data_IF_453002834352
#
_entry.id   IF_453002834352
#
_cell.length_a   1.000
_cell.length_b   1.000
_cell.length_c   1.000
_cell.angle_alpha   90.00
_cell.angle_beta   90.00
_cell.angle_gamma   90.00
#
_symmetry.space_group_name_H-M   'P 1'
#
loop_
_entity.id
_entity.type
_entity.pdbx_description
1 polymer ?
#
# COMPACT_ATOMS: atom_id res chain seq x y z
N UNK A 1 -0.65 -23.12 12.65
CA UNK A 1 -1.31 -23.41 13.45
C UNK A 1 -2.35 -21.87 13.92
N UNK A 2 -3.55 -21.39 13.91
CA UNK A 2 -4.31 -20.44 14.67
C UNK A 2 -4.93 -21.14 15.92
N UNK A 3 -3.67 -20.54 17.43
CA UNK A 3 -4.47 -20.81 18.67
C UNK A 3 -5.64 -20.12 18.76
N UNK A 4 -5.84 -18.82 18.18
CA UNK A 4 -6.97 -18.72 18.49
C UNK A 4 -8.67 -19.80 18.34
N UNK A 5 -8.40 -20.66 17.85
CA UNK A 5 -9.68 -21.66 17.09
C UNK A 5 -9.92 -22.53 18.38
N UNK A 6 -8.60 -22.79 19.47
CA UNK A 6 -8.56 -23.17 20.82
C UNK A 6 -9.91 -22.21 21.82
N UNK A 7 -10.13 -21.29 21.55
CA UNK A 7 -10.85 -19.74 22.12
C UNK A 7 -11.86 -20.47 22.77
N UNK A 8 -12.98 -21.49 22.18
CA UNK A 8 -14.24 -21.87 22.80
C UNK A 8 -14.14 -23.25 22.93
N UNK A 9 -13.19 -24.39 22.10
CA UNK A 9 -13.28 -25.71 22.44
C UNK A 9 -11.80 -25.97 22.28
N UNK A 10 -11.46 -27.37 22.62
CA UNK A 10 -10.12 -28.22 21.91
C UNK A 10 -9.61 -28.06 20.88
N UNK A 11 -9.14 -27.60 19.86
CA UNK A 11 -8.46 -27.51 18.35
C UNK A 11 -8.92 -28.88 17.69
N UNK A 12 -9.36 -29.12 16.74
CA UNK A 12 -9.99 -30.54 16.42
C UNK A 12 -9.26 -31.30 15.34
N UNK A 13 -8.14 -30.34 15.04
CA UNK A 13 -7.06 -31.09 14.24
C UNK A 13 -5.52 -30.55 14.82
N UNK A 14 -5.52 -30.04 15.70
CA UNK A 14 -4.85 -29.66 16.26
C UNK A 14 -4.48 -30.35 18.02
N UNK A 15 -3.15 -30.11 18.63
CA UNK A 15 -2.76 -30.50 19.79
C UNK A 15 -3.29 -29.22 20.60
N UNK A 16 -3.63 -27.95 20.50
CA UNK A 16 -3.78 -26.93 21.20
C UNK A 16 -5.45 -27.01 22.30
N UNK A 17 -5.51 -26.73 23.07
CA UNK A 17 -6.32 -26.93 23.89
C UNK A 17 -6.89 -25.40 24.47
N UNK A 18 -8.23 -25.22 24.92
CA UNK A 18 -8.59 -24.17 25.40
C UNK A 18 -7.94 -23.69 26.55
N UNK A 19 -7.31 -24.60 27.85
CA UNK A 19 -6.80 -23.72 28.51
C UNK A 19 -5.22 -23.56 28.14
N UNK A 20 -4.63 -23.89 26.79
CA UNK A 20 -3.67 -23.13 26.69
C UNK A 20 -4.21 -22.08 25.58
N UNK A 21 -4.91 -22.00 25.46
CA UNK A 21 -5.59 -20.76 25.11
C UNK A 21 -5.74 -19.44 26.16
N UNK A 22 -6.38 -19.87 27.33
CA UNK A 22 -6.78 -18.96 28.09
C UNK A 22 -4.99 -18.40 29.21
N UNK A 23 -4.43 -19.39 28.92
CA UNK A 23 -3.06 -19.11 29.31
C UNK A 23 -1.97 -18.45 29.00
N UNK A 24 -2.17 -18.46 27.76
CA UNK A 24 -1.62 -17.63 26.51
C UNK A 24 -1.71 -15.90 26.74
N UNK A 25 -3.87 -16.28 27.00
CA UNK A 25 -4.07 -14.87 26.79
C UNK A 25 -3.63 -13.71 28.12
N UNK A 26 -3.10 -14.72 29.18
CA UNK A 26 -2.90 -14.09 30.45
C UNK A 26 -1.70 -12.94 30.09
N UNK A 27 -0.76 -13.33 29.01
CA UNK A 27 0.55 -12.34 28.85
C UNK A 27 -0.16 -10.62 28.32
N UNK A 28 -1.24 -10.78 27.81
CA UNK A 28 -1.84 -9.45 27.17
C UNK A 28 -2.89 -8.84 28.10
N UNK A 29 -3.15 -9.74 29.17
CA UNK A 29 -3.97 -9.05 30.03
C UNK A 29 -3.70 -7.61 30.98
N UNK A 30 -2.34 -7.36 30.89
CA UNK A 30 -1.87 -6.25 31.43
C UNK A 30 -1.49 -5.21 30.45
N UNK A 31 -1.48 -5.58 29.33
CA UNK A 31 -1.48 -4.67 28.03
C UNK A 31 -2.34 -3.89 27.72
N UNK A 32 -2.16 -2.51 27.54
CA UNK A 32 -3.37 -1.71 27.14
C UNK A 32 -3.11 -0.26 26.24
N UNK A 33 -3.77 -0.21 25.60
CA UNK A 33 -3.93 1.03 24.94
C UNK A 33 -3.91 2.20 25.55
N UNK A 34 -2.43 2.83 25.88
CA UNK A 34 -2.65 4.13 26.84
C UNK A 34 -2.86 5.33 25.99
N UNK A 35 -3.56 6.09 25.89
CA UNK A 35 -3.42 7.39 24.89
C UNK A 35 -2.40 8.21 25.43
N UNK A 36 -2.61 7.95 27.04
CA UNK A 36 -1.88 9.57 27.38
C UNK A 36 -0.51 8.83 28.19
N UNK A 37 0.42 7.81 27.88
CA UNK A 37 0.82 7.34 28.36
C UNK A 37 1.59 7.62 29.74
N UNK A 38 3.00 7.90 29.91
CA UNK A 38 3.15 8.92 31.46
C UNK A 38 2.62 10.29 31.33
N UNK A 39 1.38 10.20 32.07
CA UNK A 39 0.63 11.52 32.66
C UNK A 39 1.37 12.73 32.59
N UNK A 40 3.03 13.03 32.95
CA UNK A 40 3.84 13.80 33.02
C UNK A 40 4.26 13.75 31.83
N UNK A 41 4.88 13.30 31.15
CA UNK A 41 5.35 13.23 29.56
C UNK A 41 4.28 13.49 28.96
N UNK A 42 2.80 13.27 28.66
CA UNK A 42 1.84 13.87 27.88
C UNK A 42 1.65 15.00 28.31
N UNK A 43 1.52 15.32 28.97
CA UNK A 43 1.39 16.78 29.74
C UNK A 43 2.66 17.58 29.20
N UNK A 44 3.97 17.19 29.22
CA UNK A 44 4.98 18.34 28.80
C UNK A 44 4.77 17.98 27.03
N UNK A 45 4.39 17.48 26.67
CA UNK A 45 4.18 16.69 25.07
C UNK A 45 3.12 17.93 24.81
N UNK A 46 2.06 18.12 25.49
CA UNK A 46 0.89 18.67 25.23
C UNK A 46 1.19 20.42 25.71
N UNK A 47 2.29 20.49 26.44
CA UNK A 47 2.29 21.95 26.28
C UNK A 47 3.26 22.54 25.08
N UNK A 48 4.12 21.65 25.06
CA UNK A 48 5.17 21.69 23.78
C UNK A 48 4.97 22.48 23.03
N UNK A 49 3.50 21.47 22.42
CA UNK A 49 2.28 22.10 21.28
C UNK A 49 1.57 23.43 21.44
N UNK A 50 1.83 23.54 22.44
CA UNK A 50 1.00 24.89 22.90
C UNK A 50 -0.50 24.63 23.42
N UNK A 51 -0.30 23.38 24.05
CA UNK A 51 -1.87 23.23 25.00
C UNK A 51 -1.77 23.43 26.18
N UNK A 52 -2.51 24.27 26.98
CA UNK A 52 -2.24 24.48 28.50
C UNK A 52 -3.86 23.41 28.68
N UNK A 53 -3.97 23.12 29.87
CA UNK A 53 -5.02 22.44 30.48
C UNK A 53 -5.51 21.07 30.12
N UNK A 54 -6.94 21.09 30.20
CA UNK A 54 -7.60 19.74 29.21
C UNK A 54 -8.16 20.60 28.55
N UNK A 55 -7.75 20.38 26.98
CA UNK A 55 -8.13 20.52 25.39
C UNK A 55 -9.48 19.84 24.81
N UNK A 56 -10.24 20.90 24.58
CA UNK A 56 -11.33 19.68 23.82
C UNK A 56 -10.56 18.72 22.49
N UNK A 57 -11.81 17.95 22.28
CA UNK A 57 -11.11 16.48 21.46
C UNK A 57 -11.01 17.25 20.14
N UNK A 58 -11.33 18.34 19.36
CA UNK A 58 -11.11 19.17 18.25
C UNK A 58 -9.81 19.52 18.28
N UNK A 59 -9.54 20.42 19.29
CA UNK A 59 -8.64 20.83 19.39
C UNK A 59 -7.25 20.83 19.44
N UNK A 60 -7.13 19.83 20.33
CA UNK A 60 -5.98 19.05 20.33
C UNK A 60 -5.92 18.07 19.14
N UNK A 61 -6.38 17.41 18.21
CA UNK A 61 -6.37 17.27 16.83
C UNK A 61 -5.61 18.14 15.93
N UNK A 62 -5.75 19.20 16.07
CA UNK A 62 -5.54 20.49 15.32
C UNK A 62 -4.24 20.96 15.80
N UNK A 63 -4.03 21.08 16.60
CA UNK A 63 -2.68 21.41 17.41
C UNK A 63 -1.74 20.19 17.26
N UNK A 64 -2.16 19.08 17.11
CA UNK A 64 -1.24 17.46 17.01
C UNK A 64 -1.12 17.53 15.45
N UNK A 65 -1.89 18.09 14.42
CA UNK A 65 -1.96 18.32 13.34
C UNK A 65 -0.85 19.21 12.76
N UNK A 66 -1.22 20.25 13.33
CA UNK A 66 -0.04 21.33 13.23
C UNK A 66 1.53 20.88 13.70
N UNK A 67 1.10 20.53 14.53
CA UNK A 67 2.90 20.05 15.46
C UNK A 67 3.30 18.83 14.79
N UNK A 68 3.00 18.08 14.48
CA UNK A 68 3.46 17.19 12.97
C UNK A 68 4.04 17.09 12.04
N UNK A 69 3.44 18.62 11.17
CA UNK A 69 3.50 19.42 10.17
C UNK A 69 4.64 20.29 10.57
N UNK A 70 5.01 20.78 11.58
CA UNK A 70 6.26 21.36 12.00
C UNK A 70 7.09 20.59 12.46
N UNK A 71 6.80 19.32 12.26
CA UNK A 71 8.17 18.32 12.84
C UNK A 71 8.37 18.18 14.30
N UNK A 72 7.59 18.67 15.06
CA UNK A 72 7.45 18.37 16.66
C UNK A 72 7.01 17.18 17.04
N UNK A 73 7.84 16.33 18.55
CA UNK A 73 7.27 15.51 19.25
C UNK A 73 6.23 15.56 19.55
N UNK A 74 4.33 14.86 18.98
CA UNK A 74 3.49 14.82 19.80
C UNK A 74 3.13 13.83 20.61
N UNK A 75 2.23 13.79 21.80
CA UNK A 75 1.33 12.56 21.93
C UNK A 75 1.13 11.74 21.25
N UNK A 76 1.23 10.57 21.04
CA UNK A 76 1.06 9.28 20.19
C UNK A 76 0.41 7.95 20.82
N UNK A 77 -0.55 7.20 21.12
CA UNK A 77 -1.05 6.35 21.76
C UNK A 77 0.18 5.73 21.80
N UNK A 78 0.48 4.98 23.53
CA UNK A 78 1.47 3.62 23.72
C UNK A 78 0.51 2.60 24.05
N UNK A 79 0.98 1.45 23.95
CA UNK A 79 1.29 0.44 24.80
C UNK A 79 1.51 0.33 26.32
N UNK A 80 0.51 0.57 26.99
CA UNK A 80 1.42 0.82 28.35
C UNK A 80 0.72 -0.82 29.11
N UNK A 81 1.75 -0.75 30.17
CA UNK A 81 1.88 -2.05 30.79
C UNK A 81 1.42 -2.35 32.32
N UNK A 82 -0.11 -2.36 32.48
CA UNK A 82 -0.88 -2.18 34.00
C UNK A 82 -0.01 -2.87 35.00
N UNK A 83 0.39 -1.80 35.84
CA UNK A 83 0.25 -2.90 37.10
C UNK A 83 -0.37 -3.94 37.64
N UNK A 84 0.08 -5.15 38.16
CA UNK A 84 -0.31 -6.74 38.12
C UNK A 84 -1.22 -5.54 39.65
N UNK A 85 -2.68 -5.78 39.71
CA UNK A 85 -3.71 -5.93 40.92
C UNK A 85 -3.23 -5.99 42.00
N UNK A 86 -2.92 -5.37 43.09
CA UNK A 86 -2.24 -5.53 44.40
C UNK A 86 -3.45 -6.45 44.92
N UNK A 87 -3.57 -7.97 44.95
CA UNK A 87 -4.00 -8.67 45.76
C UNK A 87 -4.13 -8.68 46.91
N UNK A 88 -5.07 -8.36 47.64
CA UNK A 88 -4.77 -8.38 49.17
C UNK A 88 -4.09 -9.48 49.83
N UNK A 89 -3.90 -9.20 51.10
CA UNK A 89 -3.30 -10.73 51.92
C UNK A 89 -3.60 -12.09 51.54
N UNK A 90 -4.90 -12.20 51.03
CA UNK A 90 -5.58 -13.37 51.01
C UNK A 90 -6.08 -13.82 49.48
N UNK A 91 -5.28 -13.24 48.73
CA UNK A 91 -5.36 -13.53 47.23
C UNK A 91 -4.66 -14.97 47.05
N UNK A 92 -5.02 -15.22 46.07
CA UNK A 92 -4.12 -17.26 45.84
C UNK A 92 -2.85 -16.67 45.08
N UNK A 93 -2.32 -17.53 44.96
CA UNK A 93 -0.84 -17.65 44.73
C UNK A 93 -0.24 -16.97 43.16
N UNK A 94 1.18 -16.69 43.36
CA UNK A 94 0.87 -15.68 41.84
C UNK A 94 0.80 -16.31 40.20
N UNK A 95 -0.16 -15.56 39.92
CA UNK A 95 -0.71 -16.18 38.33
C UNK A 95 -0.22 -16.96 36.84
N UNK A 96 0.99 -17.77 37.50
CA UNK A 96 1.10 -18.00 36.45
C UNK A 96 0.10 -18.45 35.48
N UNK A 97 1.14 -18.74 33.88
CA UNK A 97 1.13 -18.38 32.72
C UNK A 97 1.96 -19.55 31.61
N UNK A 98 1.39 -19.73 30.74
CA UNK A 98 2.19 -21.18 30.07
C UNK A 98 2.29 -20.61 28.54
N UNK A 99 3.46 -20.20 27.91
CA UNK A 99 3.72 -20.29 26.69
C UNK A 99 3.39 -21.08 25.79
N UNK A 100 2.66 -21.39 25.21
CA UNK A 100 1.76 -22.38 24.48
C UNK A 100 2.33 -23.78 24.98
N UNK A 101 1.90 -24.18 26.37
CA UNK A 101 1.89 -25.65 26.69
C UNK A 101 3.78 -25.66 26.84
N UNK A 102 4.57 -24.59 26.77
CA UNK A 102 6.01 -25.02 26.71
C UNK A 102 6.24 -24.72 28.25
N UNK A 103 6.87 -23.06 28.00
CA UNK A 103 7.32 -22.46 29.36
C UNK A 103 6.15 -22.05 30.26
N UNK A 104 6.73 -22.39 31.54
CA UNK A 104 5.42 -21.83 32.60
C UNK A 104 5.99 -20.39 33.22
N UNK A 105 5.48 -19.42 33.02
CA UNK A 105 6.09 -17.79 33.24
C UNK A 105 4.73 -17.29 34.26
N UNK A 106 5.56 -16.57 35.65
CA UNK A 106 4.89 -16.18 36.60
C UNK A 106 4.80 -14.29 36.21
N UNK A 107 3.56 -14.56 35.73
CA UNK A 107 3.23 -13.38 34.54
C UNK A 107 2.22 -11.93 35.73
N UNK A 108 2.73 -12.58 37.14
CA UNK A 108 2.44 -11.51 37.91
C UNK A 108 3.57 -10.36 38.90
N UNK A 109 4.80 -11.38 38.49
CA UNK A 109 6.43 -10.80 39.37
C UNK A 109 7.21 -10.44 38.05
N UNK A 110 7.18 -9.93 36.93
CA UNK A 110 7.22 -9.81 35.56
C UNK A 110 6.96 -8.39 35.27
N UNK A 111 7.58 -7.50 35.30
CA UNK A 111 7.50 -5.91 35.07
C UNK A 111 6.64 -5.80 33.74
N UNK A 112 7.05 -6.31 32.42
CA UNK A 112 6.49 -6.80 31.56
C UNK A 112 6.50 -7.87 30.80
N UNK A 113 5.15 -8.66 30.77
CA UNK A 113 4.58 -9.89 30.50
C UNK A 113 5.50 -10.42 28.87
N UNK A 114 5.81 -9.06 28.06
CA UNK A 114 6.31 -8.78 26.87
C UNK A 114 7.38 -9.53 26.75
N UNK A 115 7.92 -9.06 27.01
CA UNK A 115 9.57 -9.59 27.49
C UNK A 115 9.91 -11.04 27.59
N UNK A 116 8.84 -11.64 28.28
CA UNK A 116 9.26 -13.39 28.35
C UNK A 116 8.48 -13.94 26.89
N UNK A 117 7.58 -13.26 26.47
CA UNK A 117 6.91 -13.44 25.38
C UNK A 117 7.85 -13.65 24.25
N UNK A 118 8.70 -12.49 24.12
CA UNK A 118 9.46 -11.96 23.05
C UNK A 118 11.26 -12.95 23.00
N UNK A 119 11.46 -13.37 24.50
CA UNK A 119 12.43 -14.00 24.85
C UNK A 119 12.05 -15.42 24.06
N UNK A 120 10.55 -16.16 24.59
CA UNK A 120 10.59 -17.23 24.01
C UNK A 120 10.16 -17.15 22.60
N UNK A 121 9.15 -16.30 21.95
CA UNK A 121 9.59 -16.16 20.50
C UNK A 121 10.71 -16.85 19.73
N UNK A 122 11.94 -15.98 20.53
CA UNK A 122 13.48 -16.26 19.84
C UNK A 122 13.78 -17.47 20.13
N UNK A 123 13.77 -17.94 21.42
CA UNK A 123 14.10 -19.18 22.14
C UNK A 123 13.37 -20.69 22.10
N UNK A 124 12.48 -19.99 21.24
CA UNK A 124 11.45 -21.65 21.63
C UNK A 124 12.46 -22.96 20.36
N UNK A 125 12.67 -24.23 21.32
CA UNK A 125 12.84 -24.70 20.77
C UNK A 125 11.70 -25.51 19.51
N UNK A 126 10.73 -25.16 19.21
CA UNK A 126 9.80 -25.50 18.55
C UNK A 126 10.35 -24.90 17.26
N UNK A 127 10.75 -23.38 17.20
CA UNK A 127 11.13 -22.80 16.25
C UNK A 127 9.41 -22.15 15.65
N UNK A 128 8.35 -22.07 16.08
CA UNK A 128 7.02 -21.84 15.39
C UNK A 128 7.17 -20.12 15.14
N UNK A 129 7.34 -19.15 15.54
CA UNK A 129 7.65 -18.07 15.11
C UNK A 129 8.90 -18.05 13.80
N UNK A 130 9.53 -18.56 14.10
CA UNK A 130 10.39 -18.23 12.80
C UNK A 130 10.13 -18.74 11.75
N UNK A 131 9.01 -20.06 12.21
CA UNK A 131 8.81 -21.04 10.34
C UNK A 131 7.09 -19.96 10.29
N UNK A 132 6.51 -19.73 11.01
CA UNK A 132 5.57 -18.67 10.48
C UNK A 132 5.84 -17.88 9.84
N UNK A 133 7.09 -16.99 10.63
CA UNK A 133 7.65 -16.02 9.42
C UNK A 133 8.04 -15.83 8.27
N UNK A 134 8.97 -16.49 7.84
CA UNK A 134 9.73 -17.42 6.61
C UNK A 134 8.18 -18.29 6.00
N UNK A 135 7.71 -18.94 6.34
CA UNK A 135 6.65 -19.87 5.28
C UNK A 135 5.43 -18.00 5.14
N UNK A 136 4.74 -17.51 5.36
CA UNK A 136 4.14 -16.15 5.01
C UNK A 136 5.34 -15.19 4.41
N UNK A 137 6.22 -14.67 4.44
CA UNK A 137 7.33 -14.25 3.56
C UNK A 137 7.32 -15.11 1.84
N UNK A 138 7.65 -15.79 2.34
CA UNK A 138 8.22 -16.88 1.38
C UNK A 138 6.66 -17.25 0.64
N UNK A 139 5.16 -17.43 1.42
CA UNK A 139 3.99 -17.21 0.19
C UNK A 139 3.87 -15.85 -0.12
N UNK A 140 4.07 -14.80 0.32
CA UNK A 140 3.90 -13.49 -0.65
C UNK A 140 4.20 -12.98 -1.91
N UNK A 141 6.16 -13.81 -2.24
CA UNK A 141 6.51 -14.00 -2.95
C UNK A 141 6.02 -15.15 -4.27
N UNK A 142 5.72 -15.83 -3.42
CA UNK A 142 5.77 -16.77 -4.73
C UNK A 142 4.28 -17.29 -4.88
N UNK A 143 3.50 -16.49 -4.03
CA UNK A 143 1.65 -16.77 -3.87
C UNK A 143 1.40 -18.14 -3.16
N UNK A 144 2.35 -18.98 -2.59
CA UNK A 144 1.50 -20.36 -1.63
C UNK A 144 2.25 -20.35 -1.13
N UNK A 145 2.44 -21.09 0.58
CA UNK A 145 2.80 -21.33 1.04
C UNK A 145 3.58 -22.66 0.96
N UNK A 146 4.97 -22.84 1.48
CA UNK A 146 5.98 -24.11 1.69
C UNK A 146 4.72 -25.13 2.47
N UNK A 147 4.41 -24.45 3.63
CA UNK A 147 2.84 -25.18 3.96
C UNK A 147 1.81 -24.05 4.04
N UNK A 148 0.86 -24.61 3.26
CA UNK A 148 -0.76 -24.04 2.89
C UNK A 148 -1.69 -24.81 3.46
N UNK A 149 -2.53 -24.14 4.12
CA UNK A 149 -3.19 -22.94 4.10
C UNK A 149 -1.48 -22.26 4.98
N UNK A 150 -1.13 -20.78 4.48
CA UNK A 150 -0.24 -20.26 4.93
C UNK A 150 -0.10 -19.91 6.49
N UNK A 151 -1.33 -20.49 7.31
CA UNK A 151 -0.81 -20.09 8.60
C UNK A 151 -1.15 -21.19 9.59
N UNK A 152 -1.86 -21.77 8.49
CA UNK A 152 -1.78 -23.73 9.40
C UNK A 152 -0.54 -24.53 9.42
N UNK A 153 0.43 -24.20 10.27
CA UNK A 153 1.64 -25.20 10.78
C UNK A 153 0.80 -26.17 11.78
N UNK A 154 0.18 -27.26 11.61
CA UNK A 154 -0.30 -28.26 12.45
C UNK A 154 0.70 -29.02 11.79
N UNK A 155 0.42 -30.09 12.84
CA UNK A 155 0.95 -31.66 12.66
C UNK A 155 0.33 -32.11 11.46
N UNK A 156 -0.66 -31.93 11.54
CA UNK A 156 -1.78 -32.48 10.01
C UNK A 156 -1.58 -31.93 8.85
N UNK A 157 -0.69 -30.71 8.38
CA UNK A 157 -1.01 -30.12 7.76
C UNK A 157 1.52 -30.39 7.47
N UNK A 158 2.20 -30.84 6.49
CA UNK A 158 3.12 -30.58 6.58
C UNK A 158 3.43 -30.23 5.65
N UNK A 159 4.50 -29.66 5.38
CA UNK A 159 4.97 -28.70 4.58
C UNK A 159 5.34 -29.78 3.30
N UNK A 160 5.01 -29.41 2.07
CA UNK A 160 5.58 -29.41 0.81
C UNK A 160 6.86 -29.77 0.62
N UNK A 161 7.68 -28.86 1.16
CA UNK A 161 9.04 -29.24 1.49
C UNK A 161 9.51 -28.91 2.89
N UNK A 162 10.27 -29.90 3.69
CA UNK A 162 10.39 -30.01 5.39
C UNK A 162 11.90 -29.67 5.05
N UNK A 163 12.82 -30.02 4.16
CA UNK A 163 13.91 -29.08 3.80
C UNK A 163 14.49 -27.82 3.84
N UNK A 164 13.24 -27.66 2.65
CA UNK A 164 13.61 -25.98 1.93
C UNK A 164 13.00 -24.88 3.62
N UNK A 165 11.93 -25.13 3.70
CA UNK A 165 11.58 -24.50 5.15
C UNK A 165 12.23 -24.81 6.37
N UNK A 166 13.13 -25.69 7.12
CA UNK A 166 14.15 -25.91 7.87
C UNK A 166 15.15 -25.32 7.53
N UNK A 167 15.56 -24.83 6.28
CA UNK A 167 17.11 -24.36 6.15
C UNK A 167 16.66 -22.64 5.98
N UNK A 168 15.92 -22.10 5.41
CA UNK A 168 15.37 -20.99 5.47
C UNK A 168 14.96 -20.41 7.16
N UNK A 169 14.44 -21.34 7.37
CA UNK A 169 13.64 -21.02 9.04
C UNK A 169 15.20 -20.89 9.95
N UNK A 170 16.09 -21.83 10.05
CA UNK A 170 17.51 -22.13 11.01
C UNK A 170 18.81 -21.40 10.22
N UNK A 171 18.70 -20.95 8.93
CA UNK A 171 19.25 -19.38 8.34
C UNK A 171 18.63 -18.04 9.03
N UNK A 172 17.74 -18.06 9.07
CA UNK A 172 16.92 -16.97 9.23
C UNK A 172 17.06 -16.81 10.65
N UNK A 173 17.34 -17.70 11.99
CA UNK A 173 17.54 -17.71 13.53
C UNK A 173 19.03 -16.94 13.07
N UNK A 174 20.07 -17.69 12.43
CA UNK A 174 21.68 -17.87 12.80
C UNK A 174 21.96 -16.22 12.09
N UNK A 175 20.73 -15.48 11.28
CA UNK A 175 21.06 -14.51 10.74
C UNK A 175 20.54 -13.26 11.63
N UNK A 176 19.93 -13.46 12.89
CA UNK A 176 19.55 -12.74 14.27
C UNK A 176 18.14 -12.10 13.40
N UNK A 177 17.18 -13.03 12.85
CA UNK A 177 16.12 -12.42 12.18
C UNK A 177 15.96 -11.23 11.40
N UNK A 178 16.91 -11.11 10.53
CA UNK A 178 17.22 -10.23 9.51
C UNK A 178 16.41 -10.28 8.32
N UNK A 179 15.16 -9.77 7.88
CA UNK A 179 14.48 -9.68 6.75
C UNK A 179 14.82 -9.48 5.48
N UNK A 180 15.92 -8.84 5.24
CA UNK A 180 17.06 -8.18 4.46
C UNK A 180 17.44 -9.48 3.76
N UNK A 181 17.91 -10.32 4.81
CA UNK A 181 18.80 -11.71 4.60
C UNK A 181 17.32 -12.92 3.74
N UNK A 182 16.93 -13.02 4.55
CA UNK A 182 15.34 -13.83 4.19
C UNK A 182 15.06 -13.27 2.35
N UNK A 183 15.07 -12.02 2.45
CA UNK A 183 14.27 -11.51 0.95
C UNK A 183 15.19 -11.80 0.28
N UNK A 184 16.64 -11.72 0.35
CA UNK A 184 17.84 -12.24 -0.71
C UNK A 184 17.60 -13.16 -0.76
N UNK A 185 17.68 -13.98 -0.21
CA UNK A 185 17.84 -16.22 -0.17
C UNK A 185 16.60 -16.18 -1.15
N UNK A 186 15.28 -15.36 -1.00
CA UNK A 186 14.08 -15.99 -1.53
C UNK A 186 14.40 -15.49 -3.24
N UNK A 187 14.64 -14.20 -3.27
CA UNK A 187 14.41 -13.82 -4.78
C UNK A 187 15.99 -13.94 -5.64
N UNK A 188 17.00 -14.24 -4.90
CA UNK A 188 18.07 -14.78 -5.58
C UNK A 188 17.97 -16.64 -6.00
N UNK A 189 16.81 -17.25 -5.34
CA UNK A 189 17.15 -18.54 -5.79
C UNK A 189 16.30 -18.90 -7.37
N UNK A 190 17.26 -19.98 -7.46
CA UNK A 190 16.53 -20.76 -8.83
C UNK A 190 14.86 -21.01 -8.52
N UNK A 191 14.39 -20.79 -7.89
CA UNK A 191 13.21 -21.23 -7.42
C UNK A 191 12.24 -19.93 -7.71
N UNK A 192 12.85 -19.05 -7.59
CA UNK A 192 11.95 -17.55 -7.86
C UNK A 192 12.16 -17.46 -8.95
N UNK A 193 13.14 -17.78 -9.26
CA UNK A 193 13.65 -16.78 -11.44
C UNK A 193 13.09 -17.80 -12.06
N UNK A 194 12.34 -19.13 -11.77
CA UNK A 194 11.54 -19.78 -13.00
C UNK A 194 10.77 -19.14 -13.44
N UNK A 195 10.45 -19.48 -14.97
CA UNK A 195 9.44 -19.20 -15.45
C UNK A 195 8.49 -19.49 -15.15
N UNK A 196 7.03 -18.90 -15.18
CA UNK A 196 5.96 -19.28 -15.26
C UNK A 196 5.33 -20.28 -16.82
N UNK A 197 5.75 -20.13 -17.66
CA UNK A 197 5.53 -21.11 -18.88
C UNK A 197 5.85 -22.81 -18.43
N UNK A 198 4.87 -23.34 -18.48
CA UNK A 198 5.05 -25.32 -17.87
C UNK A 198 5.61 -26.12 -19.03
N UNK A 199 6.49 -26.99 -18.68
CA UNK A 199 7.00 -27.82 -19.96
C UNK A 199 5.87 -29.18 -19.51
N UNK A 200 6.05 -30.31 -20.39
CA UNK A 200 5.44 -31.72 -19.95
C UNK A 200 5.66 -32.39 -18.54
N UNK A 201 6.35 -31.93 -17.77
CA UNK A 201 6.32 -32.44 -17.30
C UNK A 201 5.64 -31.91 -15.34
N UNK A 202 5.30 -30.65 -15.65
CA UNK A 202 4.91 -29.61 -14.69
C UNK A 202 3.96 -28.81 -14.90
N UNK A 203 3.03 -29.05 -15.86
CA UNK A 203 1.95 -28.16 -16.20
C UNK A 203 1.19 -27.66 -14.86
N UNK A 204 0.88 -29.13 -14.26
CA UNK A 204 -0.12 -29.27 -13.16
C UNK A 204 0.50 -29.31 -11.82
N UNK A 205 1.78 -28.99 -11.78
CA UNK A 205 2.71 -28.64 -10.49
C UNK A 205 2.33 -26.91 -9.91
N UNK A 206 1.34 -26.82 -8.77
CA UNK A 206 1.29 -26.09 -8.32
C UNK A 206 1.90 -26.10 -6.73
N UNK A 207 2.56 -26.86 -6.37
CA UNK A 207 2.72 -27.04 -4.95
C UNK A 207 4.51 -27.54 -4.34
N UNK A 208 4.86 -27.86 -6.23
CA UNK A 208 6.79 -27.87 -5.32
C UNK A 208 7.36 -26.73 -5.83
N UNK A 209 6.57 -25.80 -6.44
CA UNK A 209 7.45 -24.73 -7.03
C UNK A 209 8.23 -25.20 -8.42
N UNK A 210 7.68 -25.79 -9.33
CA UNK A 210 8.68 -26.25 -10.72
C UNK A 210 8.90 -25.26 -11.27
N UNK A 211 8.13 -24.39 -11.31
CA UNK A 211 7.23 -23.11 -12.32
C UNK A 211 7.15 -22.00 -11.02
N UNK A 212 7.36 -20.91 -11.77
CA UNK A 212 6.36 -19.82 -11.50
C UNK A 212 5.03 -19.80 -11.26
N UNK A 213 3.97 -19.70 -10.45
CA UNK A 213 3.17 -19.47 -10.63
C UNK A 213 2.05 -17.97 -10.86
N UNK A 214 1.09 -18.15 -11.81
CA UNK A 214 0.48 -17.32 -12.01
C UNK A 214 -0.32 -16.70 -11.24
N UNK A 215 0.14 -15.17 -11.03
CA UNK A 215 -0.97 -14.92 -9.68
C UNK A 215 -1.55 -13.54 -10.29
N UNK A 216 -2.83 -13.06 -9.57
CA UNK A 216 -3.54 -11.61 -9.67
C UNK A 216 -2.86 -10.58 -9.29
N UNK A 217 -2.71 -9.50 -9.50
CA UNK A 217 -2.30 -8.20 -9.15
C UNK A 217 -3.23 -7.73 -7.81
N UNK A 218 -2.84 -7.64 -6.64
CA UNK A 218 -3.52 -7.05 -5.51
C UNK A 218 -3.83 -5.93 -5.95
N UNK A 219 -5.22 -5.55 -5.41
CA UNK A 219 -6.21 -4.39 -5.16
C UNK A 219 -5.50 -3.64 -5.81
N UNK A 220 -4.32 -2.83 -4.72
CA UNK A 220 -3.83 -1.80 -4.77
C UNK A 220 -3.26 -1.39 -5.99
N UNK A 221 -2.67 -2.82 -6.20
CA UNK A 221 -1.12 -2.48 -7.29
C UNK A 221 -1.94 -2.39 -8.75
N UNK A 222 -3.40 -3.40 -8.98
CA UNK A 222 -4.09 -3.06 -9.31
C UNK A 222 -4.70 -1.90 -10.33
N UNK A 223 -5.21 -0.98 -8.92
CA UNK A 223 -5.32 0.06 -9.44
C UNK A 223 -4.42 1.08 -9.62
N UNK A 224 -3.28 1.12 -9.32
CA UNK A 224 -2.16 1.89 -9.35
C UNK A 224 -1.44 1.46 -10.97
N UNK A 225 -2.05 -0.01 -11.53
CA UNK A 225 -1.43 -0.16 -13.16
C UNK A 225 -2.45 0.95 -13.47
N UNK A 226 -3.79 0.68 -13.70
CA UNK A 226 -4.61 1.67 -14.66
C UNK A 226 -4.38 3.25 -14.21
N UNK A 227 -3.93 3.26 -13.27
CA UNK A 227 -3.71 5.18 -13.24
C UNK A 227 -2.66 4.97 -13.67
N UNK A 228 -1.50 4.56 -14.08
CA UNK A 228 0.10 5.09 -14.86
C UNK A 228 -0.54 4.37 -15.70
N UNK A 229 -1.81 3.52 -16.62
CA UNK A 229 -1.58 3.61 -17.95
C UNK A 229 -2.61 4.54 -18.55
N UNK A 230 -2.85 5.65 -17.81
CA UNK A 230 -3.57 6.67 -18.30
C UNK A 230 -3.50 7.64 -17.90
N UNK A 231 -2.26 8.30 -17.29
CA UNK A 231 -1.64 9.54 -17.04
C UNK A 231 -0.43 9.80 -18.16
N UNK A 232 -1.09 11.18 -17.98
CA UNK A 232 0.40 11.56 -19.00
C UNK A 232 1.79 11.56 -18.48
N UNK A 233 2.56 11.64 -19.27
CA UNK A 233 4.31 12.08 -19.05
C UNK A 233 5.22 12.16 -17.75
N UNK A 234 4.38 13.56 -17.25
CA UNK A 234 4.87 14.63 -16.40
C UNK A 234 4.40 13.89 -14.70
N UNK A 235 3.13 13.40 -15.01
CA UNK A 235 2.31 13.08 -13.95
C UNK A 235 2.38 11.66 -13.60
N UNK A 236 3.04 10.67 -14.86
CA UNK A 236 3.45 9.70 -14.42
C UNK A 236 5.11 8.97 -14.04
N UNK A 237 5.66 10.53 -13.91
CA UNK A 237 7.23 10.92 -13.86
C UNK A 237 7.54 11.07 -12.15
N UNK A 238 5.73 11.77 -12.16
CA UNK A 238 5.75 11.94 -10.51
C UNK A 238 5.03 11.14 -9.29
N UNK A 239 4.30 10.04 -10.57
CA UNK A 239 3.79 9.23 -9.85
C UNK A 239 4.74 7.93 -9.53
N UNK A 240 6.17 7.56 -10.52
CA UNK A 240 6.45 7.32 -10.42
C UNK A 240 8.16 7.42 -9.03
N UNK A 241 7.89 8.69 -9.06
CA UNK A 241 8.68 9.23 -8.04
C UNK A 241 8.40 9.64 -6.21
N UNK A 242 6.86 9.26 -6.06
CA UNK A 242 7.13 10.35 -5.07
C UNK A 242 5.52 8.98 -4.84
N UNK A 243 5.44 8.27 -3.59
CA UNK A 243 4.65 7.32 -3.00
C UNK A 243 3.12 7.93 -2.66
N UNK A 244 3.22 9.07 -2.19
CA UNK A 244 2.38 9.98 -1.86
C UNK A 244 1.13 9.96 -3.27
N UNK A 245 -0.08 9.84 -3.10
CA UNK A 245 -1.19 9.36 -3.71
C UNK A 245 -1.56 8.07 -4.71
N UNK A 246 -0.40 6.97 -4.37
CA UNK A 246 -0.84 5.70 -4.78
C UNK A 246 -1.91 5.06 -3.88
N UNK A 247 -2.28 4.41 -4.16
CA UNK A 247 -3.16 3.05 -4.08
C UNK A 247 -2.44 2.00 -2.80
N UNK A 248 -0.84 1.89 -2.91
CA UNK A 248 -0.25 1.05 -2.14
C UNK A 248 -0.07 1.74 -0.90
N UNK A 249 0.11 2.95 -0.61
CA UNK A 249 0.65 4.15 0.46
C UNK A 249 -0.66 4.49 1.21
N UNK A 250 -2.31 4.04 0.64
CA UNK A 250 -3.12 4.07 1.34
C UNK A 250 -3.74 2.74 2.38
N UNK A 251 -3.54 3.74 3.90
CA UNK A 251 -3.62 2.71 4.97
C UNK A 251 -4.72 3.20 5.30
N UNK A 252 -6.02 3.87 4.57
CA UNK A 252 -7.24 4.43 5.36
C UNK A 252 -8.14 3.07 5.35
N UNK A 253 -8.89 2.22 6.09
CA UNK A 253 -9.79 1.47 5.69
C UNK A 253 -10.93 2.14 4.58
N UNK A 254 -11.35 1.09 4.12
CA UNK A 254 -12.77 1.14 3.03
C UNK A 254 -13.47 2.06 4.27
N UNK A 255 -13.60 3.27 4.06
CA UNK A 255 -14.75 3.78 4.92
C UNK A 255 -15.91 4.10 3.90
N UNK A 256 -16.96 3.89 4.02
CA UNK A 256 -18.37 3.97 3.63
C UNK A 256 -18.62 5.08 2.31
N UNK A 257 -17.78 6.23 2.09
CA UNK A 257 -17.80 7.46 1.48
C UNK A 257 -18.13 6.74 0.20
N UNK A 258 -18.73 5.84 -0.32
CA UNK A 258 -19.12 5.58 -1.95
C UNK A 258 -18.48 7.02 -3.03
N UNK A 259 -18.66 7.91 -2.51
CA UNK A 259 -18.20 9.04 -3.45
C UNK A 259 -16.56 9.31 -4.16
N UNK A 260 -15.69 8.51 -3.28
CA UNK A 260 -14.16 8.55 -3.73
C UNK A 260 -14.45 7.23 -4.63
N UNK A 261 -14.44 6.87 -5.96
CA UNK A 261 -14.47 5.88 -6.64
C UNK A 261 -12.91 4.76 -6.26
N UNK A 262 -11.94 5.76 -6.17
CA UNK A 262 -10.80 4.76 -5.62
C UNK A 262 -11.08 3.64 -4.59
N UNK A 263 -12.26 3.92 -3.48
CA UNK A 263 -12.28 3.16 -2.41
C UNK A 263 -12.91 1.92 -3.15
N UNK A 264 -13.97 2.39 -3.68
CA UNK A 264 -15.08 1.18 -4.63
C UNK A 264 -14.10 1.00 -5.23
N UNK A 265 -13.40 0.82 -6.38
CA UNK A 265 -12.27 0.23 -7.03
C UNK A 265 -11.30 -0.83 -6.02
N UNK A 266 -10.88 -0.60 -4.94
CA UNK A 266 -10.05 -1.34 -4.22
C UNK A 266 -10.64 -2.43 -3.88
N UNK A 267 -12.08 -1.80 -3.55
CA UNK A 267 -12.94 -3.16 -2.75
C UNK A 267 -13.46 -4.20 -3.71
N UNK A 268 -13.49 -3.77 -4.76
CA UNK A 268 -13.82 -4.85 -6.02
C UNK A 268 -12.84 -5.56 -6.49
N UNK A 269 -11.21 -5.12 -5.96
CA UNK A 269 -10.46 -5.95 -6.33
C UNK A 269 -10.40 -6.69 -5.22
N UNK A 270 -10.68 -6.74 -4.16
CA UNK A 270 -10.33 -7.81 -2.88
C UNK A 270 -9.42 -6.77 -1.91
N UNK A 271 -9.09 -5.94 -1.70
CA UNK A 271 -8.82 -5.12 -0.98
C UNK A 271 -9.72 -5.64 0.31
N UNK A 272 -8.46 -6.09 1.81
CA UNK A 272 -9.11 -6.23 3.07
C UNK A 272 -10.25 -4.92 3.57
N UNK A 273 -10.72 -5.23 4.68
CA UNK A 273 -11.34 -4.09 5.06
C UNK A 273 -10.74 -4.01 6.74
N UNK A 274 -9.56 -5.00 7.05
CA UNK A 274 -8.70 -4.84 8.02
C UNK A 274 -9.45 -5.22 8.84
N UNK A 275 -10.63 -6.13 9.57
CA UNK A 275 -11.14 -6.18 10.52
C UNK A 275 -10.60 -7.34 11.15
N UNK A 276 -10.04 -8.23 10.42
CA UNK A 276 -9.05 -9.54 10.70
C UNK A 276 -8.11 -9.59 10.61
N UNK A 277 -7.58 -9.86 11.75
CA UNK A 277 -5.58 -9.96 11.86
C UNK A 277 -5.62 -11.01 10.42
N UNK A 278 -6.27 -12.02 9.80
CA UNK A 278 -6.19 -12.75 9.10
C UNK A 278 -6.11 -11.99 7.83
N UNK A 279 -4.80 -12.76 6.74
CA UNK A 279 -4.83 -12.25 5.62
C UNK A 279 -5.60 -12.50 4.55
N UNK A 280 -6.51 -14.10 4.65
CA UNK A 280 -7.52 -14.71 4.17
C UNK A 280 -8.91 -13.77 4.07
N UNK A 281 -8.73 -12.13 4.56
CA UNK A 281 -9.68 -11.34 4.45
C UNK A 281 -9.43 -10.40 2.87
N UNK A 282 -8.41 -11.29 2.35
CA UNK A 282 -8.32 -10.48 1.13
C UNK A 282 -8.73 -11.13 0.11
N UNK A 283 -9.10 -10.74 -0.95
CA UNK A 283 -9.41 -12.27 -2.11
C UNK A 283 -8.66 -11.84 -3.50
N UNK A 284 -7.72 -12.61 -3.97
CA UNK A 284 -7.17 -12.32 -5.30
C UNK A 284 -8.04 -13.36 -6.34
N UNK A 285 -9.16 -13.45 -5.62
CA UNK A 285 -9.77 -14.55 -6.63
C UNK A 285 -10.34 -13.42 -8.01
N UNK A 286 -11.13 -14.90 -9.49
CA UNK A 286 -11.50 -13.91 -10.06
C UNK A 286 -13.03 -13.49 -10.05
N UNK A 287 -13.35 -12.36 -10.06
CA UNK A 287 -14.75 -11.91 -9.65
C UNK A 287 -15.09 -11.16 -11.11
N UNK A 288 -16.89 -11.22 -11.44
CA UNK A 288 -17.34 -11.33 -12.49
C UNK A 288 -17.04 -9.59 -12.04
N UNK A 289 -17.72 -8.70 -11.24
CA UNK A 289 -17.34 -7.23 -10.93
C UNK A 289 -16.12 -7.06 -11.33
N UNK A 290 -15.12 -7.50 -10.73
CA UNK A 290 -13.81 -6.72 -11.19
C UNK A 290 -13.62 -6.80 -12.94
N UNK A 291 -14.04 -7.75 -13.33
CA UNK A 291 -14.61 -7.63 -15.51
C UNK A 291 -15.28 -6.46 -15.87
N UNK A 292 -16.43 -6.35 -15.09
CA UNK A 292 -17.28 -5.27 -15.35
C UNK A 292 -16.61 -3.67 -15.01
N UNK A 293 -16.37 -3.66 -13.80
CA UNK A 293 -15.16 -2.87 -13.43
C UNK A 293 -14.37 -2.08 -14.92
N UNK A 294 -13.71 -2.71 -15.30
CA UNK A 294 -12.14 -2.34 -16.40
C UNK A 294 -13.20 -2.37 -17.24
N UNK A 295 -14.49 -3.08 -17.77
CA UNK A 295 -15.27 -2.77 -19.17
C UNK A 295 -16.07 -1.77 -19.39
N UNK A 296 -16.89 -1.31 -17.97
CA UNK A 296 -18.08 -0.26 -18.41
C UNK A 296 -17.78 0.61 -17.08
N UNK A 297 -17.28 0.64 -16.15
CA UNK A 297 -17.29 1.50 -14.88
C UNK A 297 -16.85 2.91 -15.44
N UNK A 298 -17.40 4.09 -14.61
CA UNK A 298 -17.51 5.31 -14.97
C UNK A 298 -16.08 5.76 -14.55
N UNK A 299 -15.58 5.11 -13.81
CA UNK A 299 -13.98 5.86 -13.25
C UNK A 299 -13.10 5.18 -14.22
N UNK A 300 -13.05 4.13 -14.97
CA UNK A 300 -11.82 3.42 -15.79
C UNK A 300 -12.70 4.97 -17.32
N UNK A 301 -13.46 4.83 -17.73
CA UNK A 301 -13.97 5.68 -18.73
C UNK A 301 -13.30 7.02 -18.80
N UNK A 302 -13.78 7.53 -17.10
CA UNK A 302 -13.26 9.07 -16.66
C UNK A 302 -11.15 9.18 -16.47
N UNK A 303 -10.58 7.98 -16.41
CA UNK A 303 -9.08 7.67 -16.76
C UNK A 303 -8.81 7.63 -17.82
N UNK A 304 -9.65 7.06 -19.33
CA UNK A 304 -9.62 7.06 -20.33
C UNK A 304 -9.35 8.33 -20.91
N UNK A 305 -10.14 9.17 -20.82
CA UNK A 305 -10.87 10.09 -21.82
C UNK A 305 -10.31 11.28 -20.67
N UNK A 306 -9.40 11.18 -19.63
CA UNK A 306 -8.31 12.80 -18.88
C UNK A 306 -8.53 13.62 -19.61
N UNK A 307 -8.96 14.42 -19.93
CA UNK A 307 -8.31 16.29 -20.97
C UNK A 307 -6.66 16.57 -20.15
N UNK A 308 -6.25 15.60 -18.99
CA UNK A 308 -5.07 15.58 -18.74
C UNK A 308 -4.29 14.15 -18.55
N UNK A 309 -4.58 13.78 -19.28
CA UNK A 309 -4.25 12.02 -19.77
C UNK A 309 -3.48 11.89 -20.83
N UNK A 310 -2.64 10.93 -21.08
CA UNK A 310 -1.89 10.15 -21.81
C UNK A 310 -3.06 10.43 -23.51
N UNK A 311 -3.91 9.67 -23.82
CA UNK A 311 -4.49 9.92 -24.91
C UNK A 311 -4.16 12.01 -25.40
N UNK A 312 -5.39 12.45 -24.85
CA UNK A 312 -5.06 14.10 -25.25
C UNK A 312 -3.68 14.40 -25.05
N UNK A 313 -2.72 13.99 -24.18
CA UNK A 313 -1.56 14.19 -24.42
C UNK A 313 -0.76 13.91 -26.13
N UNK A 314 -0.90 13.03 -26.39
CA UNK A 314 -0.39 12.73 -27.86
C UNK A 314 -1.57 12.89 -28.76
N UNK A 315 -2.74 13.19 -28.83
CA UNK A 315 -3.67 14.06 -29.86
C UNK A 315 -3.65 15.19 -29.49
N UNK A 316 -3.04 16.26 -28.84
CA UNK A 316 -3.15 17.22 -28.36
C UNK A 316 -2.74 17.71 -29.71
N UNK A 317 -3.35 19.00 -30.33
CA UNK A 317 -2.80 19.55 -31.52
C UNK A 317 -2.35 20.94 -31.37
N UNK A 318 -1.40 20.90 -31.30
CA UNK A 318 0.00 21.61 -30.52
C UNK A 318 -0.34 22.93 -30.98
N UNK A 319 -1.11 23.54 -32.00
CA UNK A 319 -1.40 24.86 -32.45
C UNK A 319 -2.41 26.15 -31.57
N UNK A 320 -3.31 24.64 -31.53
CA UNK A 320 -4.60 25.44 -30.76
C UNK A 320 -4.48 25.96 -29.39
N UNK A 321 -3.12 24.69 -28.75
CA UNK A 321 -2.94 25.00 -27.20
C UNK A 321 -1.76 25.75 -27.01
N UNK A 322 -1.01 25.87 -27.95
CA UNK A 322 -0.21 26.94 -27.65
C UNK A 322 -0.34 28.50 -27.82
N UNK A 323 -1.28 28.79 -28.44
CA UNK A 323 -2.23 29.57 -28.83
C UNK A 323 -3.06 30.24 -27.36
N UNK A 324 -3.80 29.15 -26.62
CA UNK A 324 -4.35 29.13 -25.28
C UNK A 324 -3.87 29.41 -24.22
N UNK A 325 -2.23 28.52 -24.13
CA UNK A 325 -1.27 28.75 -23.33
C UNK A 325 -0.42 29.55 -23.16
N UNK A 326 -0.42 30.48 -24.50
CA UNK A 326 0.06 31.72 -24.47
C UNK A 326 -0.88 32.48 -23.87
N UNK A 327 -2.41 32.32 -24.69
CA UNK A 327 -2.92 33.60 -23.74
C UNK A 327 -3.48 33.61 -22.29
N UNK A 328 -3.14 31.92 -21.64
CA UNK A 328 -3.20 31.77 -20.43
C UNK A 328 -2.28 32.29 -19.70
N UNK A 329 -1.29 32.36 -20.16
CA UNK A 329 0.54 33.14 -20.01
C UNK A 329 0.28 34.29 -19.77
N UNK A 330 -0.01 35.26 -20.85
CA UNK A 330 -0.26 36.61 -20.77
C UNK A 330 -1.27 36.72 -19.59
N UNK A 331 -2.09 36.31 -19.56
CA UNK A 331 -3.43 36.47 -18.40
C UNK A 331 -2.34 36.47 -17.08
N UNK A 332 -1.41 35.11 -17.02
CA UNK A 332 -0.83 35.20 -15.83
C UNK A 332 0.22 36.03 -15.49
N UNK A 333 0.83 36.75 -16.49
CA UNK A 333 1.78 37.41 -16.69
C UNK A 333 1.06 39.10 -16.66
N UNK A 334 0.10 39.41 -16.62
CA UNK A 334 -0.93 40.81 -16.87
C UNK A 334 -1.15 40.15 -15.23
N UNK A 335 -1.82 39.31 -14.82
CA UNK A 335 -1.96 39.38 -13.38
C UNK A 335 -0.93 39.43 -12.25
N UNK A 336 0.62 39.26 -12.62
CA UNK A 336 1.48 39.71 -11.95
C UNK A 336 1.83 40.74 -11.50
N UNK A 337 1.74 41.91 -12.92
CA UNK A 337 2.16 43.26 -12.80
C UNK A 337 0.84 43.94 -12.52
N UNK A 338 -0.18 43.61 -12.11
CA UNK A 338 -1.40 44.12 -11.28
C UNK A 338 -0.86 43.92 -9.91
N UNK A 339 -0.26 42.59 -9.48
CA UNK A 339 -0.01 42.45 -8.22
C UNK A 339 0.97 43.34 -7.91
N UNK A 340 1.96 43.70 -8.60
CA UNK A 340 3.26 44.08 -8.32
C UNK A 340 2.89 45.57 -8.27
N UNK A 341 1.80 46.36 -8.99
CA UNK A 341 1.87 47.71 -8.99
C UNK A 341 0.84 47.96 -7.57
N UNK A 342 -0.13 46.92 -7.07
CA UNK A 342 -0.74 46.95 -5.72
C UNK A 342 0.06 46.91 -4.88
N UNK A 343 1.07 46.55 -4.52
CA UNK A 343 2.30 45.79 -3.91
C UNK A 343 2.79 47.53 -3.29
N UNK A 344 3.18 47.94 -4.51
CA UNK A 344 3.84 49.35 -4.81
C UNK A 344 2.53 50.26 -3.84
N UNK A 345 1.51 50.43 -4.44
CA UNK A 345 0.91 51.48 -3.65
C UNK A 345 0.28 51.45 -2.61
N UNK A 346 0.32 49.69 -2.14
CA UNK A 346 -0.05 49.57 -0.69
C UNK A 346 1.55 49.78 0.53
N UNK A 347 2.73 49.92 -0.07
CA UNK A 347 4.28 50.93 0.30
C UNK A 347 4.16 51.88 0.56
N UNK A 348 3.58 52.64 -0.66
CA UNK A 348 3.13 54.24 -0.72
C UNK A 348 2.26 54.23 0.58
N UNK A 349 1.14 53.82 0.80
CA UNK A 349 0.02 54.31 2.05
C UNK A 349 -0.03 53.78 3.15
N UNK A 350 1.65 52.70 3.55
CA UNK A 350 2.13 52.44 4.92
C UNK A 350 1.04 51.27 5.44
N UNK A 351 0.27 50.51 4.99
CA UNK A 351 -0.79 49.65 5.52
C UNK A 351 -0.09 48.27 5.36
N UNK A 352 0.52 47.59 7.09
CA UNK A 352 0.98 46.70 6.71
C UNK A 352 0.40 45.25 6.60
N UNK A 353 -1.09 45.00 6.57
CA UNK A 353 -1.76 44.23 6.89
C UNK A 353 -1.74 44.09 5.24
N UNK A 354 -2.26 45.16 4.53
CA UNK A 354 -2.42 44.87 2.61
C UNK A 354 -1.25 45.11 2.10
N UNK A 355 0.01 44.98 2.12
CA UNK A 355 1.24 44.72 1.85
C UNK A 355 1.63 43.11 2.01
N UNK A 356 1.40 42.55 3.22
CA UNK A 356 1.11 41.26 2.83
C UNK A 356 0.55 40.18 2.62
N UNK A 357 -0.54 40.90 2.86
CA UNK A 357 -1.80 40.52 1.43
C UNK A 357 -1.67 40.49 0.19
N UNK A 358 -0.92 41.31 -0.58
CA UNK A 358 -0.42 42.10 -1.76
C UNK A 358 0.89 40.95 -2.09
N UNK A 359 1.76 41.00 -1.45
CA UNK A 359 2.64 40.23 -1.30
C UNK A 359 2.43 38.14 -1.43
N UNK A 360 1.60 38.18 -0.70
CA UNK A 360 1.32 36.30 -0.69
C UNK A 360 0.43 36.07 -2.21
N UNK A 361 -0.32 37.51 -2.69
CA UNK A 361 -0.90 37.21 -4.05
C UNK A 361 -0.05 36.65 -5.05
N UNK A 362 0.93 37.96 -5.00
CA UNK A 362 1.52 38.27 -6.27
C UNK A 362 2.86 37.07 -5.85
N UNK A 363 3.21 35.92 -4.92
CA UNK A 363 3.75 35.00 -5.09
C UNK A 363 3.05 33.72 -5.96
N UNK A 364 1.60 33.54 -5.27
CA UNK A 364 1.01 32.52 -6.31
C UNK A 364 0.53 33.09 -7.73
N UNK A 365 0.54 34.08 -8.02
CA UNK A 365 0.50 34.99 -9.34
C UNK A 365 1.74 34.20 -10.08
N UNK A 366 2.98 34.43 -9.49
CA UNK A 366 4.17 34.02 -10.11
C UNK A 366 4.43 32.53 -9.70
N UNK A 367 3.97 31.44 -9.05
CA UNK A 367 4.13 30.01 -8.90
C UNK A 367 3.49 30.00 -10.02
N UNK A 368 2.10 30.15 -10.16
CA UNK A 368 0.89 29.91 -11.24
C UNK A 368 2.20 30.51 -13.09
N UNK A 369 2.58 31.37 -12.62
CA UNK A 369 3.61 31.67 -14.43
C UNK A 369 4.43 30.71 -14.34
N UNK A 370 5.21 30.04 -13.13
CA UNK A 370 5.92 29.07 -13.25
C UNK A 370 5.28 27.31 -13.29
N UNK A 371 4.68 27.32 -13.07
CA UNK A 371 3.34 26.25 -13.55
C UNK A 371 3.40 26.21 -15.63
N UNK A 372 2.91 27.47 -16.11
CA UNK A 372 2.23 27.69 -17.21
C UNK A 372 3.59 28.25 -17.82
N UNK A 373 4.92 27.98 -17.78
CA UNK A 373 6.09 28.23 -18.33
C UNK A 373 6.32 27.07 -18.79
N UNK A 374 6.26 26.34 -20.13
CA UNK A 374 6.29 25.29 -20.94
C UNK A 374 8.12 24.56 -20.60
N UNK A 375 8.35 23.48 -19.91
CA UNK A 375 9.22 23.15 -19.82
C UNK A 375 9.94 22.72 -21.50
N UNK A 376 11.45 22.80 -21.42
CA UNK A 376 11.60 23.35 -22.78
C UNK A 376 11.73 21.81 -24.32
N UNK A 377 10.77 20.58 -23.57
CA UNK A 377 10.32 19.74 -24.42
C UNK A 377 8.94 18.98 -24.48
N UNK A 378 8.35 20.02 -24.95
CA UNK A 378 7.67 19.90 -25.32
C UNK A 378 7.56 19.45 -27.49
N UNK A 379 8.39 18.17 -27.56
CA UNK A 379 8.24 17.45 -29.13
C UNK A 379 7.18 17.49 -29.42
N UNK A 380 6.66 18.05 -30.50
CA UNK A 380 5.48 17.10 -31.70
C UNK A 380 6.50 16.45 -32.03
N UNK A 381 5.91 15.26 -31.43
CA UNK A 381 6.20 13.74 -32.49
C UNK A 381 5.11 13.87 -33.66
N UNK A 382 5.19 13.78 -35.26
CA UNK A 382 4.24 13.40 -36.06
C UNK A 382 3.60 11.81 -35.80
N UNK A 383 2.50 11.97 -35.91
CA UNK A 383 1.63 10.74 -35.11
C UNK A 383 2.35 9.39 -36.11
N UNK A 384 3.48 9.08 -35.54
CA UNK A 384 3.74 7.37 -35.83
C UNK A 384 2.86 6.34 -35.18
N UNK A 385 1.93 5.76 -35.82
CA UNK A 385 0.96 4.61 -35.43
C UNK A 385 2.16 3.60 -34.29
N UNK A 386 2.83 3.30 -35.11
CA UNK A 386 3.80 2.54 -33.87
C UNK A 386 4.52 2.80 -33.19
N UNK A 387 4.60 3.84 -32.69
CA UNK A 387 5.54 4.48 -31.64
C UNK A 387 4.64 4.64 -30.73
N UNK A 388 3.31 5.17 -30.86
CA UNK A 388 1.79 4.94 -29.97
C UNK A 388 1.85 3.91 -29.48
N UNK A 389 1.20 2.81 -30.33
CA UNK A 389 1.07 1.22 -29.96
C UNK A 389 1.88 0.51 -29.30
N UNK A 390 3.33 0.60 -29.48
CA UNK A 390 4.59 0.76 -28.12
C UNK A 390 4.29 1.28 -27.03
N UNK A 391 4.32 2.56 -27.21
CA UNK A 391 3.75 3.14 -25.85
C UNK A 391 2.31 2.31 -25.23
N UNK A 392 1.53 2.12 -26.00
CA UNK A 392 0.12 1.57 -25.38
C UNK A 392 0.49 0.22 -24.47
N UNK A 393 1.36 -0.73 -25.29
CA UNK A 393 1.59 -1.87 -24.35
C UNK A 393 2.80 -1.43 -23.37
N UNK A 394 3.72 -0.56 -23.77
CA UNK A 394 4.67 -0.33 -22.34
C UNK A 394 4.05 0.07 -20.68
N UNK A 395 2.95 0.78 -21.30
CA UNK A 395 2.46 1.48 -20.41
C UNK A 395 1.08 0.66 -19.78
N UNK A 396 0.71 -0.39 -20.20
CA UNK A 396 -0.57 -0.74 -19.74
C UNK A 396 0.51 -2.76 -19.52
N UNK A 397 1.15 -2.83 -20.22
CA UNK A 397 1.61 -4.55 -19.89
C UNK A 397 2.92 -4.29 -19.77
N UNK A 398 3.62 -3.51 -19.86
CA UNK A 398 5.31 -3.28 -19.48
C UNK A 398 6.06 -4.15 -20.24
N UNK A 399 6.05 -4.41 -21.87
CA UNK A 399 6.64 -5.04 -22.66
C UNK A 399 6.17 -4.56 -24.11
N UNK A 400 6.65 -4.55 -24.71
CA UNK A 400 6.40 -4.31 -26.23
C UNK A 400 5.34 -5.30 -26.95
N UNK A 401 4.96 -4.64 -27.54
CA UNK A 401 4.11 -5.56 -28.82
C UNK A 401 4.65 -6.85 -29.54
N UNK A 402 4.31 -8.35 -29.61
CA UNK A 402 5.08 -8.76 -30.53
C UNK A 402 4.32 -8.52 -32.12
N UNK A 403 5.00 -8.97 -32.91
CA UNK A 403 4.82 -8.94 -34.30
C UNK A 403 3.40 -9.27 -34.50
N UNK A 404 2.69 -10.20 -34.25
CA UNK A 404 0.93 -10.35 -34.28
C UNK A 404 0.06 -9.13 -33.76
N UNK A 405 0.71 -9.06 -33.05
CA UNK A 405 -0.24 -7.51 -31.64
C UNK A 405 0.06 -6.67 -32.59
N UNK A 406 0.91 -6.25 -32.63
CA UNK A 406 1.47 -4.77 -33.34
C UNK A 406 0.80 -4.82 -35.12
N UNK A 407 0.46 -5.92 -36.04
CA UNK A 407 0.27 -5.73 -37.13
C UNK A 407 -1.34 -5.46 -36.99
N UNK A 408 -2.26 -6.54 -35.88
CA UNK A 408 -3.13 -6.57 -35.86
C UNK A 408 -3.92 -5.13 -34.73
N UNK A 409 -2.87 -3.92 -33.88
CA UNK A 409 -3.38 -2.69 -33.82
C UNK A 409 -3.24 -1.73 -34.62
N UNK A 410 -2.24 -2.23 -35.59
CA UNK A 410 -2.02 -0.86 -36.42
C UNK A 410 -3.33 -1.46 -37.94
N UNK A 411 -3.72 -2.12 -37.49
CA UNK A 411 -4.90 -2.36 -38.88
C UNK A 411 -5.97 -1.97 -38.31
N UNK A 412 -6.18 -2.22 -37.00
CA UNK A 412 -7.22 -1.49 -36.18
C UNK A 412 -7.05 -0.16 -36.09
N UNK A 413 -6.28 0.34 -35.63
CA UNK A 413 -6.20 1.95 -35.73
C UNK A 413 -6.06 2.82 -36.82
N UNK A 414 -5.93 2.13 -38.47
CA UNK A 414 -5.86 2.78 -39.36
C UNK A 414 -7.62 2.40 -39.84
N UNK A 415 -8.77 1.51 -39.70
CA UNK A 415 -9.72 0.89 -39.49
C UNK A 415 -10.85 2.09 -38.89
N UNK A 416 -10.11 3.17 -37.60
CA UNK A 416 -10.78 3.67 -37.21
C UNK A 416 -11.29 4.80 -37.61
N UNK A 417 -12.91 5.85 -37.15
CA UNK A 417 -13.03 6.95 -38.12
C UNK A 417 -12.33 7.95 -37.42
N UNK A 418 -11.59 8.25 -35.89
CA UNK A 418 -10.86 8.96 -35.22
C UNK A 418 -9.26 8.07 -34.56
N UNK A 419 -8.25 8.82 -35.19
CA UNK A 419 -7.26 7.69 -34.78
C UNK A 419 -7.26 8.30 -32.57
N UNK A 420 -7.62 9.07 -32.11
CA UNK A 420 -8.18 8.89 -30.98
C UNK A 420 -8.86 8.26 -30.65
N UNK A 421 -9.82 7.99 -31.05
CA UNK A 421 -11.27 6.72 -30.97
C UNK A 421 -10.03 5.60 -30.78
N UNK A 422 -9.36 4.77 -31.70
CA UNK A 422 -8.98 3.74 -32.17
C UNK A 422 -7.33 3.12 -30.77
N UNK A 423 -6.87 4.63 -30.63
CA UNK A 423 -5.84 4.39 -29.62
C UNK A 423 -6.47 4.58 -27.90
N UNK A 424 -7.93 5.24 -27.86
CA UNK A 424 -8.62 4.72 -26.89
C UNK A 424 -8.93 3.21 -26.57
N UNK A 425 -9.85 2.45 -27.76
CA UNK A 425 -10.50 1.31 -27.79
C UNK A 425 -8.78 0.29 -27.49
N UNK A 426 -7.36 0.34 -28.09
CA UNK A 426 -6.55 -0.02 -28.06
C UNK A 426 -5.99 -0.11 -26.65
N UNK A 427 -5.98 1.13 -25.99
CA UNK A 427 -5.76 1.02 -24.16
C UNK A 427 -6.71 0.40 -23.75
N UNK A 428 -8.11 0.50 -24.08
CA UNK A 428 -9.49 -0.25 -23.53
C UNK A 428 -9.21 -1.79 -23.35
N UNK A 429 -8.61 -2.60 -24.36
CA UNK A 429 -8.84 -3.64 -24.81
C UNK A 429 -7.85 -4.61 -23.94
N UNK A 430 -5.99 -3.58 -24.00
CA UNK A 430 -5.35 -4.20 -22.95
C UNK A 430 -5.52 -4.02 -21.75
N UNK A 431 -5.81 -3.39 -21.19
CA UNK A 431 -6.36 -3.58 -19.71
C UNK A 431 -7.76 -4.33 -19.57
N UNK A 432 -8.47 -4.47 -20.52
CA UNK A 432 -9.32 -5.83 -19.74
C UNK A 432 -8.48 -7.16 -20.78
N UNK A 433 -7.39 -7.26 -20.88
CA UNK A 433 -6.56 -8.83 -21.02
C UNK A 433 -6.04 -9.00 -19.93
N UNK A 434 -6.59 -10.18 -20.23
CA UNK A 434 -6.15 -11.57 -18.85
C UNK A 434 -4.68 -10.97 -18.40
N UNK A 435 -3.48 -10.75 -18.92
CA UNK A 435 -2.29 -10.40 -18.65
C UNK A 435 -1.78 -9.17 -17.84
N UNK A 436 -2.99 -7.80 -18.03
CA UNK A 436 -3.00 -6.93 -17.19
C UNK A 436 -3.24 -7.01 -15.80
N UNK A 437 -4.21 -8.11 -15.14
CA UNK A 437 -4.57 -8.45 -13.82
C UNK A 437 -3.30 -9.49 -13.12
N UNK A 438 -2.10 -9.88 -14.38
CA UNK A 438 -1.82 -10.80 -13.57
C UNK A 438 0.01 -10.57 -13.55
N UNK A 439 0.55 -11.07 -12.66
CA UNK A 439 1.65 -11.13 -12.22
C UNK A 439 2.39 -11.94 -12.44
N UNK A 440 3.25 -12.47 -14.03
CA UNK A 440 3.43 -14.11 -14.66
C UNK A 440 5.01 -13.66 -14.56
#
# INVERSE_FOLDING_TARGET
TRIQCAQCHKHPFDVWTQDDFQQFEKFFARVRFNRNGDAKEYRALLKEIGIEGKPNNNDLRKAIEKAVKDGKTVPFPELAITAPKNQGKNAPAAKTAKLLGEQEVDVDNIEDPRTALMDWLRNSPTKLFAKAFVNRVWSNYMGRGIVEPTDDLSLANPPSNAGLLNHLTDGFIANGYDMNWLHREIVLSDTYQRSWQPNETNAMDERNFSRAVVRRLPAEAAYDALTMATLNDQKAAEYISVTTGRAIRDTSPPRNNASNGRNYALAVFGRSIRESACDCDRSMEASLLQTLYTRNDRDVEVMLTDRNGWLTQIFRNQKAQDEQAERLLAQAEAQVERFEKTVEVAKKKGNEAQIAKAESALAAARDKVKELTPSSESVSKDFSADEVISQAYLRTLSRLPSADERTAASEYLASAAQPADGVKDLVWALINTKEFMLNH
#
